data_IF_345607848509
#
_entry.id   IF_345607848509
#
_cell.length_a   1.000
_cell.length_b   1.000
_cell.length_c   1.000
_cell.angle_alpha   90.00
_cell.angle_beta   90.00
_cell.angle_gamma   90.00
#
_symmetry.space_group_name_H-M   'P 1'
#
loop_
_entity.id
_entity.type
_entity.pdbx_description
1 polymer ?
#
# COMPACT_ATOMS: atom_id res chain seq x y z
N UNK A 1 26.62 -2.31 -13.78
CA UNK A 1 27.18 -2.89 -14.98
C UNK A 1 28.91 -2.82 -14.57
N UNK A 2 29.88 -3.95 -15.70
CA UNK A 2 30.78 -3.89 -15.53
C UNK A 2 31.42 -3.67 -16.99
N UNK A 3 32.22 -2.41 -17.41
CA UNK A 3 33.03 -2.57 -18.71
C UNK A 3 34.61 -2.88 -18.83
N UNK A 4 35.00 -3.20 -19.79
CA UNK A 4 36.11 -4.29 -19.87
C UNK A 4 36.74 -3.29 -20.79
N UNK A 5 38.16 -3.89 -20.94
CA UNK A 5 39.20 -3.10 -21.43
C UNK A 5 40.62 -2.91 -21.41
N UNK A 6 41.57 -2.04 -21.45
CA UNK A 6 42.75 -2.07 -20.59
C UNK A 6 43.08 -0.68 -20.08
N UNK A 7 43.70 -0.19 -19.76
CA UNK A 7 44.55 1.22 -19.28
C UNK A 7 43.28 1.71 -17.89
N UNK A 8 42.62 1.27 -17.40
CA UNK A 8 41.44 1.58 -16.30
C UNK A 8 42.17 2.30 -15.01
N UNK A 9 43.73 1.87 -14.85
CA UNK A 9 44.53 2.12 -13.95
C UNK A 9 44.39 3.92 -13.79
N UNK A 10 43.58 4.23 -12.51
CA UNK A 10 44.07 5.70 -12.45
C UNK A 10 42.65 6.56 -13.15
N UNK A 11 42.05 5.87 -13.65
CA UNK A 11 40.98 6.73 -14.21
C UNK A 11 39.90 7.28 -13.24
N UNK A 12 39.56 8.68 -13.83
CA UNK A 12 39.65 10.01 -12.74
C UNK A 12 37.91 9.98 -13.00
N UNK A 13 37.31 10.25 -14.38
CA UNK A 13 36.12 9.89 -14.23
C UNK A 13 35.35 8.75 -15.89
N UNK A 14 34.25 8.21 -15.20
CA UNK A 14 33.93 7.31 -16.26
C UNK A 14 32.54 7.89 -16.29
N UNK A 15 31.73 8.08 -17.65
CA UNK A 15 31.04 8.82 -18.29
C UNK A 15 30.29 7.77 -19.16
N UNK A 16 28.65 7.73 -19.22
CA UNK A 16 27.78 7.33 -20.13
C UNK A 16 27.03 7.99 -21.00
N UNK A 17 27.00 8.86 -21.64
CA UNK A 17 26.18 9.35 -22.71
C UNK A 17 26.51 10.92 -21.95
N UNK A 18 27.42 11.37 -21.43
CA UNK A 18 27.31 12.22 -20.69
C UNK A 18 26.76 12.32 -18.97
N UNK A 19 26.73 11.20 -18.76
CA UNK A 19 26.20 11.09 -17.12
C UNK A 19 26.94 10.21 -16.20
N UNK A 20 27.34 11.14 -15.90
CA UNK A 20 28.66 10.35 -14.31
C UNK A 20 28.22 8.71 -14.30
N UNK A 21 28.89 7.99 -13.94
CA UNK A 21 28.77 6.99 -13.62
C UNK A 21 29.22 6.64 -12.24
N UNK A 22 28.47 6.21 -11.14
CA UNK A 22 28.63 6.35 -10.05
C UNK A 22 29.35 5.00 -9.51
N UNK A 23 31.04 4.59 -8.99
CA UNK A 23 31.19 3.67 -7.84
C UNK A 23 30.48 3.34 -7.34
N UNK A 24 30.20 1.98 -6.76
CA UNK A 24 30.73 0.92 -6.23
C UNK A 24 32.45 0.86 -6.15
N UNK A 25 33.15 1.29 -4.75
CA UNK A 25 34.42 0.40 -4.54
C UNK A 25 34.12 -1.18 -4.01
N UNK A 26 35.69 -2.42 -4.55
CA UNK A 26 36.57 -1.48 -5.00
C UNK A 26 36.65 -2.67 -6.42
N UNK A 27 36.46 -2.06 -8.09
CA UNK A 27 36.49 -3.30 -9.00
C UNK A 27 36.71 -2.30 -9.84
N UNK A 28 38.00 -1.33 -9.68
CA UNK A 28 38.50 -0.86 -10.95
C UNK A 28 39.75 -1.74 -11.19
N UNK A 29 40.45 -2.64 -12.05
CA UNK A 29 41.40 -3.01 -12.75
C UNK A 29 41.77 -2.58 -13.77
N UNK A 30 42.77 -3.09 -14.23
CA UNK A 30 43.64 -2.31 -15.44
C UNK A 30 42.98 -2.94 -16.80
N UNK A 31 42.32 -4.62 -16.48
CA UNK A 31 40.95 -4.86 -16.91
C UNK A 31 39.66 -4.48 -17.17
N UNK A 32 38.98 -4.22 -15.95
CA UNK A 32 37.85 -4.10 -15.80
C UNK A 32 37.42 -2.57 -14.91
N UNK A 33 36.15 -2.13 -15.00
CA UNK A 33 35.78 -0.75 -14.10
C UNK A 33 34.01 -1.35 -13.78
N UNK A 34 33.87 -1.44 -12.93
CA UNK A 34 32.55 -1.37 -12.36
C UNK A 34 31.64 -0.16 -11.69
N UNK A 35 30.75 -0.16 -12.22
CA UNK A 35 30.10 1.47 -11.84
C UNK A 35 28.57 1.12 -12.01
N UNK A 36 27.96 1.91 -11.35
CA UNK A 36 26.25 1.95 -11.62
C UNK A 36 25.95 3.40 -12.19
N UNK A 37 25.08 3.48 -13.25
CA UNK A 37 24.68 4.74 -13.92
C UNK A 37 23.71 4.90 -13.50
N UNK A 38 22.81 6.39 -13.56
CA UNK A 38 21.40 6.71 -13.17
C UNK A 38 20.35 6.31 -14.55
N UNK A 39 19.49 6.63 -14.28
CA UNK A 39 18.36 6.55 -14.88
C UNK A 39 18.32 7.32 -16.06
N UNK A 40 17.87 6.31 -17.31
CA UNK A 40 17.83 7.56 -18.79
C UNK A 40 17.03 6.94 -19.18
N UNK A 41 16.57 7.78 -20.54
CA UNK A 41 15.37 7.37 -21.49
C UNK A 41 15.99 6.20 -22.56
N UNK A 42 15.30 5.26 -22.63
CA UNK A 42 16.10 3.67 -23.42
C UNK A 42 16.24 4.29 -24.81
N UNK A 43 16.86 3.41 -25.92
CA UNK A 43 17.01 3.11 -27.13
C UNK A 43 18.01 4.02 -27.82
N UNK A 44 18.90 4.95 -27.41
CA UNK A 44 20.09 5.85 -27.68
C UNK A 44 21.15 4.86 -27.27
N UNK A 45 22.10 4.50 -28.42
CA UNK A 45 23.38 4.26 -28.08
C UNK A 45 24.17 5.03 -27.55
N UNK A 46 24.82 5.15 -26.36
CA UNK A 46 25.42 5.73 -25.89
C UNK A 46 26.90 5.75 -26.19
N UNK A 47 27.95 6.69 -25.82
CA UNK A 47 29.05 6.35 -25.86
C UNK A 47 29.67 6.35 -23.89
N UNK A 48 30.53 5.45 -23.79
CA UNK A 48 30.88 5.01 -23.03
C UNK A 48 32.50 5.69 -22.66
N UNK A 49 32.61 6.92 -22.07
CA UNK A 49 33.60 7.62 -21.80
C UNK A 49 34.54 7.43 -20.66
N UNK A 50 35.67 7.38 -20.76
CA UNK A 50 36.75 6.79 -19.87
C UNK A 50 37.39 7.91 -20.01
N UNK A 51 37.94 8.87 -18.70
CA UNK A 51 38.97 9.66 -18.72
C UNK A 51 39.86 9.49 -17.44
N UNK A 52 41.14 9.19 -17.94
CA UNK A 52 42.78 8.74 -17.35
C UNK A 52 43.13 10.18 -17.31
N UNK A 53 44.62 9.99 -16.97
CA UNK A 53 45.69 11.25 -16.59
C UNK A 53 46.36 11.18 -17.54
N UNK A 54 46.22 10.18 -18.24
CA UNK A 54 46.81 10.40 -19.66
C UNK A 54 45.63 10.68 -21.10
N UNK A 55 45.08 10.64 -20.62
CA UNK A 55 43.64 11.06 -21.60
C UNK A 55 42.15 10.00 -21.49
N UNK A 56 41.00 10.79 -22.40
CA UNK A 56 40.15 10.03 -22.48
C UNK A 56 40.09 9.35 -23.63
N UNK A 57 39.30 7.94 -23.75
CA UNK A 57 39.57 7.29 -25.28
C UNK A 57 38.55 7.78 -26.37
N UNK A 58 38.21 7.59 -27.54
CA UNK A 58 38.10 7.82 -28.87
C UNK A 58 36.09 7.63 -28.58
N UNK A 59 35.41 8.45 -28.90
CA UNK A 59 34.00 8.45 -28.71
C UNK A 59 33.28 7.23 -29.29
N UNK A 60 32.67 6.38 -28.62
CA UNK A 60 32.09 5.01 -28.89
C UNK A 60 30.55 4.94 -28.77
N UNK A 61 29.96 4.11 -29.34
CA UNK A 61 28.41 3.75 -29.07
C UNK A 61 28.16 2.07 -28.44
N UNK A 62 28.95 1.80 -27.24
CA UNK A 62 28.95 0.58 -26.39
C UNK A 62 27.63 0.35 -25.01
N UNK A 63 27.07 1.45 -25.51
CA UNK A 63 25.81 1.34 -24.26
C UNK A 63 25.01 1.59 -24.52
N UNK A 64 23.69 0.68 -24.76
CA UNK A 64 22.52 1.38 -24.94
C UNK A 64 21.70 0.67 -23.68
N UNK A 65 20.80 2.24 -23.41
CA UNK A 65 20.12 1.92 -22.26
C UNK A 65 18.71 0.71 -22.57
N UNK A 66 18.68 -0.42 -22.20
CA UNK A 66 17.54 -1.49 -22.14
C UNK A 66 15.90 -0.31 -22.28
N UNK A 67 15.02 -0.59 -22.99
CA UNK A 67 13.67 -0.13 -22.80
C UNK A 67 13.37 -1.30 -21.26
N UNK A 68 13.42 -1.49 -20.36
CA UNK A 68 12.56 -1.61 -19.52
C UNK A 68 11.40 -1.18 -19.85
N UNK A 69 10.34 -1.70 -20.67
CA UNK A 69 9.06 -1.17 -20.72
C UNK A 69 8.07 -0.98 -18.82
N UNK A 70 8.01 -0.04 -18.99
CA UNK A 70 7.28 0.61 -17.65
C UNK A 70 6.27 -0.50 -17.56
N UNK A 71 6.38 -1.74 -16.38
CA UNK A 71 5.61 -2.53 -15.66
C UNK A 71 4.55 -1.65 -15.48
N UNK A 72 3.49 -1.77 -15.66
CA UNK A 72 1.82 -1.04 -15.45
C UNK A 72 1.62 -1.43 -14.58
N UNK A 73 1.31 -0.36 -13.70
CA UNK A 73 0.80 -0.02 -12.75
C UNK A 73 -0.33 -1.18 -12.55
N UNK A 74 -0.82 -1.33 -10.93
CA UNK A 74 -1.90 -2.19 -10.70
C UNK A 74 -3.11 -2.06 -11.08
N UNK A 75 -3.91 -2.35 -11.71
CA UNK A 75 -5.16 -2.19 -12.08
C UNK A 75 -6.25 -2.77 -10.98
N UNK A 76 -7.49 -2.08 -10.32
CA UNK A 76 -8.71 -2.12 -9.43
C UNK A 76 -9.45 -2.46 -10.66
N UNK A 77 -10.35 -3.57 -10.65
CA UNK A 77 -11.80 -3.20 -11.61
C UNK A 77 -13.38 -3.24 -10.42
N UNK A 78 -13.06 -3.96 -9.73
CA UNK A 78 -13.89 -4.38 -8.53
C UNK A 78 -13.51 -4.75 -7.30
N UNK A 79 -14.90 -4.33 -6.25
CA UNK A 79 -14.55 -4.75 -5.09
C UNK A 79 -15.85 -5.74 -4.68
N UNK A 80 -15.88 -6.55 -4.23
CA UNK A 80 -17.16 -7.58 -3.29
C UNK A 80 -16.68 -8.01 -2.14
N UNK A 81 -17.98 -7.53 -1.22
CA UNK A 81 -18.86 -6.54 -1.75
C UNK A 81 -18.03 -5.04 -1.89
N UNK A 82 -19.07 -4.98 -2.50
CA UNK A 82 -18.66 -3.14 -2.23
C UNK A 82 -19.29 -1.76 -1.54
N UNK A 83 -19.79 -2.62 -0.34
CA UNK A 83 -20.03 -1.64 0.41
C UNK A 83 -20.02 -2.90 2.01
N UNK A 84 -19.41 -1.95 3.14
CA UNK A 84 -19.58 -2.78 4.66
C UNK A 84 -19.60 -1.55 5.57
N UNK A 85 -19.63 -2.25 6.97
CA UNK A 85 -20.12 -1.40 8.41
C UNK A 85 -18.58 -0.81 8.74
N UNK A 86 -19.10 0.48 8.84
CA UNK A 86 -18.18 1.61 9.31
C UNK A 86 -17.10 1.12 10.78
N UNK A 87 -17.33 0.06 11.68
CA UNK A 87 -16.76 -0.23 12.06
C UNK A 87 -15.27 -1.64 11.75
N UNK A 88 -15.67 -1.29 10.15
CA UNK A 88 -14.54 -2.49 10.14
C UNK A 88 -14.62 -3.88 10.36
N UNK A 89 -13.80 -4.89 10.29
CA UNK A 89 -13.73 -6.38 10.62
C UNK A 89 -14.54 -6.81 9.22
N UNK A 90 -14.79 -6.21 8.03
CA UNK A 90 -15.35 -6.61 7.07
C UNK A 90 -14.48 -7.40 5.83
N UNK A 91 -14.36 -8.47 5.62
CA UNK A 91 -13.61 -9.26 4.69
C UNK A 91 -14.09 -9.18 2.83
N UNK A 92 -13.55 -8.68 2.15
CA UNK A 92 -13.27 -8.29 1.13
C UNK A 92 -12.36 -8.18 0.03
N UNK A 93 -12.78 -9.00 -1.38
CA UNK A 93 -12.21 -9.34 -2.40
C UNK A 93 -11.67 -8.53 -3.81
N UNK A 94 -11.13 -7.85 -3.68
CA UNK A 94 -10.31 -6.80 -4.88
C UNK A 94 -10.35 -8.05 -6.11
N UNK A 95 -10.95 -7.48 -7.00
CA UNK A 95 -10.20 -7.72 -7.84
C UNK A 95 -9.78 -6.95 -9.27
N UNK A 96 -8.96 -7.46 -10.35
CA UNK A 96 -8.24 -6.56 -11.08
C UNK A 96 -7.08 -7.26 -11.92
N UNK A 97 -5.93 -6.66 -12.04
CA UNK A 97 -4.68 -7.40 -12.94
C UNK A 97 -3.13 -6.23 -11.99
N UNK A 98 -2.05 -7.34 -12.27
CA UNK A 98 -0.76 -6.79 -11.39
C UNK A 98 -0.53 -6.80 -10.24
N UNK A 99 -1.64 -7.74 -9.19
CA UNK A 99 -1.46 -7.99 -8.05
C UNK A 99 -0.32 -8.15 -7.65
N UNK A 100 0.31 -8.82 -8.51
CA UNK A 100 1.74 -9.96 -7.73
C UNK A 100 2.47 -8.87 -7.15
N UNK A 101 2.80 -9.57 -5.89
CA UNK A 101 3.64 -8.62 -4.62
C UNK A 101 2.79 -7.86 -4.32
N UNK A 102 1.94 -7.50 -4.80
CA UNK A 102 1.62 -6.36 -3.81
C UNK A 102 1.65 -6.23 -2.41
N UNK A 103 1.97 -5.48 -1.65
CA UNK A 103 2.47 -4.67 -0.30
C UNK A 103 1.77 -4.25 0.22
N UNK A 104 0.80 -3.40 -0.29
CA UNK A 104 -0.29 -3.00 0.39
C UNK A 104 -1.68 -2.03 0.28
N UNK A 105 -2.81 -2.38 1.07
CA UNK A 105 -4.15 -1.65 0.18
C UNK A 105 -4.57 -1.25 1.01
N UNK A 106 -5.33 -0.09 0.76
CA UNK A 106 -5.87 1.26 2.11
C UNK A 106 -7.11 1.54 0.51
N UNK A 107 -8.50 1.78 1.32
CA UNK A 107 -9.78 2.08 1.09
C UNK A 107 -9.42 3.23 1.55
N UNK A 108 -9.82 4.54 1.17
CA UNK A 108 -10.14 5.49 1.43
C UNK A 108 -8.98 6.34 2.80
N UNK A 109 -7.85 6.16 2.10
CA UNK A 109 -6.91 6.08 3.73
C UNK A 109 -6.79 5.16 4.11
N UNK A 110 -7.66 4.27 5.00
CA UNK A 110 -7.61 3.15 5.77
C UNK A 110 -6.85 1.97 5.58
N UNK A 111 -5.71 1.42 5.75
CA UNK A 111 -5.22 0.33 5.41
C UNK A 111 -6.25 -0.93 5.72
N UNK A 112 -6.40 -1.95 4.59
CA UNK A 112 -7.35 -3.33 4.57
C UNK A 112 -5.92 -4.37 5.19
N UNK A 113 -6.29 -4.43 6.08
CA UNK A 113 -4.89 -5.95 6.64
C UNK A 113 -6.25 -6.66 7.54
N UNK A 114 -5.59 -8.21 7.34
CA UNK A 114 -4.35 -8.42 6.81
C UNK A 114 -4.55 -8.47 5.73
N UNK A 115 -3.73 -8.56 4.52
CA UNK A 115 -3.54 -8.87 3.30
C UNK A 115 -3.31 -9.75 3.13
N UNK A 116 -3.43 -10.67 1.91
CA UNK A 116 -3.15 -11.97 1.35
C UNK A 116 -3.72 -11.75 -0.38
N UNK A 117 -2.77 -11.92 -1.56
CA UNK A 117 -2.72 -11.99 -2.54
C UNK A 117 -2.97 -13.49 -2.87
N UNK A 118 -4.33 -13.87 -3.20
CA UNK A 118 -4.83 -14.91 -4.08
C UNK A 118 -3.95 -15.21 -5.56
N UNK A 119 -4.12 -14.06 -6.14
CA UNK A 119 -3.71 -14.32 -7.69
C UNK A 119 -2.95 -13.13 -8.29
N UNK A 120 -2.75 -12.88 -9.61
CA UNK A 120 -2.06 -11.51 -9.78
C UNK A 120 -3.75 -10.62 -10.41
N UNK A 121 -4.70 -10.97 -10.21
CA UNK A 121 -5.92 -10.50 -10.23
C UNK A 121 -6.89 -10.20 -8.79
N UNK A 122 -6.70 -10.94 -7.99
CA UNK A 122 -7.38 -11.35 -6.90
C UNK A 122 -6.55 -11.06 -5.54
N UNK A 123 -7.05 -9.81 -4.94
CA UNK A 123 -6.66 -10.01 -3.27
C UNK A 123 -7.86 -10.04 -2.61
N UNK A 124 -7.27 -10.51 -1.21
CA UNK A 124 -8.63 -10.74 0.00
C UNK A 124 -7.71 -9.14 0.60
N UNK A 125 -8.55 -9.03 2.01
CA UNK A 125 -8.24 -8.27 2.65
C UNK A 125 -9.44 -7.76 3.62
N UNK A 126 -9.00 -7.28 4.51
CA UNK A 126 -10.28 -6.88 5.66
C UNK A 126 -9.91 -5.35 5.85
N UNK A 127 -11.33 -5.05 6.06
CA UNK A 127 -11.50 -3.40 6.55
C UNK A 127 -11.28 -3.04 7.77
N UNK A 128 -10.90 -1.92 8.28
CA UNK A 128 -10.34 -1.24 9.36
C UNK A 128 -11.63 -0.39 9.70
N UNK A 129 -11.85 -0.08 10.42
CA UNK A 129 -12.39 0.69 11.02
C UNK A 129 -12.56 2.35 9.95
N UNK A 130 -13.40 2.94 9.83
CA UNK A 130 -13.44 4.02 9.03
C UNK A 130 -14.59 4.99 9.35
N UNK A 131 -14.56 6.42 9.19
CA UNK A 131 -15.83 7.47 8.84
C UNK A 131 -16.48 6.60 7.44
N UNK A 132 -17.66 6.92 8.29
CA UNK A 132 -19.20 5.97 7.39
C UNK A 132 -19.06 7.66 6.37
N UNK A 133 -19.38 7.39 4.83
CA UNK A 133 -19.27 7.74 3.59
C UNK A 133 -18.96 7.07 2.64
N UNK A 134 -18.62 7.36 1.17
CA UNK A 134 -18.56 7.37 0.24
C UNK A 134 -19.31 7.45 -0.86
N UNK A 135 -18.64 7.45 -1.96
CA UNK A 135 -17.36 5.96 -2.55
C UNK A 135 -16.17 6.63 -2.51
N UNK A 136 -15.25 5.85 -1.58
CA UNK A 136 -13.81 5.73 -1.13
C UNK A 136 -12.72 4.68 -2.14
N UNK A 137 -12.39 5.64 -2.68
CA UNK A 137 -10.76 5.01 -3.29
C UNK A 137 -10.59 3.46 -2.77
N UNK A 138 -10.38 2.72 -3.66
CA UNK A 138 -9.12 1.23 -3.54
C UNK A 138 -8.08 1.56 -4.12
N UNK A 139 -6.50 1.92 -3.23
CA UNK A 139 -6.03 1.74 -3.24
C UNK A 139 -4.92 0.50 -3.02
N UNK A 140 -3.96 -0.30 -4.52
CA UNK A 140 -3.72 -1.25 -4.51
C UNK A 140 -2.04 -1.12 -4.40
N UNK A 141 -1.07 -0.84 -3.59
CA UNK A 141 0.51 -0.81 -3.76
C UNK A 141 1.02 -2.12 -3.99
N UNK A 142 1.75 -1.63 -5.01
CA UNK A 142 3.04 -3.09 -5.97
C UNK A 142 4.18 -2.46 -6.28
N UNK A 143 5.17 -3.48 -6.35
CA UNK A 143 6.74 -2.51 -6.21
C UNK A 143 6.56 -1.69 -7.36
N UNK A 144 5.81 -1.98 -8.61
CA UNK A 144 5.35 -1.30 -10.20
C UNK A 144 4.86 0.27 -9.77
N UNK A 145 4.39 0.15 -8.48
CA UNK A 145 3.36 1.40 -8.36
C UNK A 145 2.02 1.22 -7.69
N UNK A 146 1.21 2.57 -7.77
CA UNK A 146 -0.14 2.72 -7.11
C UNK A 146 -1.62 2.47 -8.13
N UNK A 147 -2.19 1.69 -8.37
CA UNK A 147 -3.49 2.10 -9.29
C UNK A 147 -3.97 3.37 -9.57
N UNK A 148 -4.00 4.00 -10.02
CA UNK A 148 -5.24 5.25 -10.72
C UNK A 148 -6.67 5.09 -9.73
N UNK A 149 -6.89 6.18 -9.37
CA UNK A 149 -7.77 6.48 -7.85
C UNK A 149 -9.16 5.82 -8.62
N UNK A 150 -10.00 5.44 -8.26
CA UNK A 150 -10.90 5.07 -8.12
C UNK A 150 -11.77 5.23 -7.17
N UNK A 151 -13.06 4.67 -7.20
CA UNK A 151 -14.57 5.38 -6.63
C UNK A 151 -15.61 3.43 -6.11
N UNK A 152 -14.57 2.58 -5.49
CA UNK A 152 -15.83 1.34 -5.58
C UNK A 152 -15.98 0.71 -4.66
N UNK A 153 -15.73 1.41 -2.94
CA UNK A 153 -16.16 0.92 -1.83
C UNK A 153 -16.84 2.25 -1.20
N UNK A 154 -17.70 1.57 0.04
CA UNK A 154 -19.21 2.54 0.72
C UNK A 154 -18.85 2.10 2.26
N UNK A 155 -18.42 2.89 3.33
CA UNK A 155 -18.65 2.71 3.93
C UNK A 155 -20.16 3.23 4.79
N UNK A 156 -20.95 2.17 5.38
CA UNK A 156 -22.43 2.33 5.80
C UNK A 156 -22.13 2.32 7.38
N UNK A 157 -23.23 3.72 7.81
CA UNK A 157 -22.79 3.48 9.45
C UNK A 157 -23.13 2.31 9.89
N UNK A 158 -22.74 1.91 11.28
CA UNK A 158 -22.98 0.69 11.46
C UNK A 158 -23.93 1.63 12.36
N UNK A 159 -25.12 0.91 12.89
CA UNK A 159 -26.11 0.77 14.21
C UNK A 159 -25.30 0.55 15.08
N UNK A 160 -25.20 1.65 15.98
CA UNK A 160 -25.01 1.35 17.46
C UNK A 160 -25.97 0.56 17.88
N UNK A 161 -25.49 -0.28 18.61
CA UNK A 161 -25.99 -1.14 19.37
C UNK A 161 -26.64 -0.64 20.96
N UNK A 162 -27.43 -0.27 20.86
CA UNK A 162 -27.98 0.74 21.88
C UNK A 162 -28.25 0.03 23.10
N UNK A 163 -26.99 -0.40 23.83
CA UNK A 163 -27.07 -1.23 25.45
C UNK A 163 -27.91 -0.05 26.03
N UNK A 164 -29.33 0.31 26.21
CA UNK A 164 -30.21 0.55 27.00
C UNK A 164 -29.49 0.19 28.07
N UNK A 165 -28.63 0.78 29.24
CA UNK A 165 -29.03 0.46 30.72
C UNK A 165 -30.21 0.11 31.00
N UNK A 166 -30.15 -1.06 32.04
CA UNK A 166 -31.51 -1.49 32.60
C UNK A 166 -32.01 -0.44 33.28
N UNK A 167 -33.29 0.22 33.47
CA UNK A 167 -33.68 1.70 34.03
C UNK A 167 -33.51 0.80 35.43
N UNK A 168 -32.57 1.26 36.24
CA UNK A 168 -32.49 1.72 38.08
C UNK A 168 -33.88 1.52 38.22
N UNK A 169 -34.39 0.47 38.70
CA UNK A 169 -35.94 0.73 39.01
C UNK A 169 -36.10 1.87 40.15
N UNK A 170 -36.35 3.13 39.44
CA UNK A 170 -37.08 4.45 40.26
C UNK A 170 -37.48 4.00 41.33
N UNK A 171 -37.43 4.98 42.55
CA UNK A 171 -38.18 5.18 43.62
C UNK A 171 -39.30 4.85 43.81
N UNK A 172 -40.30 4.69 42.73
CA UNK A 172 -41.53 4.95 42.45
C UNK A 172 -42.05 3.25 42.86
N UNK A 173 -41.22 2.40 42.14
CA UNK A 173 -41.04 0.88 42.53
C UNK A 173 -41.37 0.81 44.00
N UNK A 174 -40.52 1.28 44.92
CA UNK A 174 -40.43 0.81 46.33
C UNK A 174 -41.81 1.79 47.17
N UNK A 175 -42.43 2.66 46.66
CA UNK A 175 -43.83 3.33 46.90
C UNK A 175 -45.01 2.07 46.40
N UNK A 176 -45.00 1.15 45.38
CA UNK A 176 -45.89 0.81 44.94
C UNK A 176 -45.92 -0.52 45.67
N UNK A 177 -44.35 -1.14 45.77
CA UNK A 177 -44.25 -2.05 46.90
C UNK A 177 -44.87 -1.90 48.80
N UNK A 178 -44.38 -0.70 49.27
CA UNK A 178 -44.87 -0.55 50.69
C UNK A 178 -46.42 -0.43 50.32
N UNK A 179 -47.05 0.37 49.35
CA UNK A 179 -48.46 0.82 49.47
C UNK A 179 -49.14 -0.99 49.26
N UNK A 180 -48.69 -1.68 48.76
CA UNK A 180 -49.50 -3.11 48.23
C UNK A 180 -48.95 -4.19 49.92
N UNK A 181 -47.38 -3.98 50.28
CA UNK A 181 -47.30 -4.58 52.19
C UNK A 181 -48.29 -4.04 52.87
N UNK A 182 -48.27 -2.66 53.03
CA UNK A 182 -49.21 -2.06 53.83
C UNK A 182 -50.74 -2.27 53.99
N UNK A 183 -51.23 -2.89 52.36
CA UNK A 183 -52.88 -3.01 52.21
C UNK A 183 -53.10 -4.41 52.68
N UNK A 184 -51.58 -5.71 52.93
CA UNK A 184 -51.68 -6.60 52.74
C UNK A 184 -51.59 -6.95 54.43
N UNK A 185 -50.92 -6.26 55.08
CA UNK A 185 -50.74 -6.00 56.33
C UNK A 185 -52.11 -5.73 57.45
N UNK A 186 -52.60 -4.28 56.37
CA UNK A 186 -54.18 -4.57 57.03
C UNK A 186 -54.81 -5.07 56.82
N UNK A 187 -55.01 -6.03 56.11
CA UNK A 187 -55.88 -6.85 56.17
C UNK A 187 -55.89 -8.45 56.80
N UNK A 188 -54.56 -8.31 57.25
CA UNK A 188 -54.40 -9.58 58.03
C UNK A 188 -54.91 -9.32 59.78
N UNK A 189 -55.00 -7.68 59.82
CA UNK A 189 -55.73 -7.33 61.67
C UNK A 189 -57.12 -7.22 61.73
N UNK A 190 -57.96 -7.50 60.47
CA UNK A 190 -59.36 -7.81 60.67
C UNK A 190 -60.20 -9.04 60.40
N UNK A 191 -59.47 -9.67 60.21
CA UNK A 191 -59.90 -11.47 60.44
C UNK A 191 -59.62 -12.17 61.68
#
# INVERSE_FOLDING_TARGET
>A
MTIRGTGFTGATSVTIGGATCTPPFPQSSDSYYSCTTGARAAGNSLSVEVTTPSGTNAPNTLYTYADVAPTPAPTVAAISPAEGPSAGGQAVTISGSGFTGATAVTIGGSACVPLTVISDSAISCSTTPHAAGGPFSVDVTTPEGTNEPNALYIYSASAATDIQAIPTLSEWSLWVLMTLMLLVTLRRRQG
#
